data_IF_097468933602
#
_entry.id   IF_097468933602
#
_cell.length_a   1.000
_cell.length_b   1.000
_cell.length_c   1.000
_cell.angle_alpha   90.00
_cell.angle_beta   90.00
_cell.angle_gamma   90.00
#
_symmetry.space_group_name_H-M   'P 1'
#
loop_
_entity.id
_entity.type
_entity.pdbx_description
1 polymer ?
#
# COMPACT_ATOMS: atom_id res chain seq x y z
N UNK A 1 -44.18 10.84 28.59
CA UNK A 1 -44.93 11.06 27.09
C UNK A 1 -43.26 10.73 26.38
N UNK A 2 -43.59 9.75 25.35
CA UNK A 2 -42.71 9.00 24.50
C UNK A 2 -43.22 9.98 23.17
N UNK A 3 -41.87 9.94 22.69
CA UNK A 3 -42.06 10.60 20.97
C UNK A 3 -40.61 9.81 20.44
N UNK A 4 -41.15 8.92 19.85
CA UNK A 4 -40.27 8.45 18.58
C UNK A 4 -39.97 8.84 17.42
N UNK A 5 -39.26 9.27 17.20
CA UNK A 5 -38.39 9.73 15.74
C UNK A 5 -38.45 8.49 14.81
N UNK A 6 -39.06 8.46 13.96
CA UNK A 6 -39.06 7.39 12.81
C UNK A 6 -37.95 7.90 11.93
N UNK A 7 -37.08 6.80 11.40
CA UNK A 7 -35.93 6.40 10.35
C UNK A 7 -36.17 7.19 9.06
N UNK A 8 -35.80 7.97 8.81
CA UNK A 8 -36.08 7.96 7.00
C UNK A 8 -35.30 7.59 6.35
N UNK A 9 -36.06 6.99 5.16
CA UNK A 9 -36.24 6.10 4.10
C UNK A 9 -34.83 6.26 3.11
N UNK A 10 -33.64 6.72 3.76
CA UNK A 10 -32.64 7.25 2.82
C UNK A 10 -31.97 6.13 2.37
N UNK A 11 -31.30 5.33 3.06
CA UNK A 11 -30.23 4.56 3.80
C UNK A 11 -30.22 3.22 2.73
N UNK A 12 -31.47 2.79 2.15
CA UNK A 12 -31.87 1.10 1.56
C UNK A 12 -31.35 1.43 0.05
N UNK A 13 -31.44 2.65 -0.37
CA UNK A 13 -31.22 2.78 -2.07
C UNK A 13 -29.38 2.49 -2.18
N UNK A 14 -28.70 3.14 -1.60
CA UNK A 14 -27.25 3.44 -1.69
C UNK A 14 -26.67 1.77 -1.86
N UNK A 15 -27.00 1.11 -0.63
CA UNK A 15 -26.71 -0.55 -0.59
C UNK A 15 -27.64 -1.40 -1.88
N UNK A 16 -28.34 -1.29 -2.37
CA UNK A 16 -28.70 -1.98 -3.51
C UNK A 16 -28.12 -1.60 -4.92
N UNK A 17 -27.83 -0.31 -4.86
CA UNK A 17 -26.80 0.40 -5.89
C UNK A 17 -25.25 -0.36 -6.41
N UNK A 18 -25.01 -0.61 -5.56
CA UNK A 18 -23.67 -1.05 -4.98
C UNK A 18 -23.45 -3.12 -5.57
N UNK A 19 -24.48 -3.90 -4.78
CA UNK A 19 -24.86 -4.96 -5.05
C UNK A 19 -25.35 -5.29 -6.57
N UNK A 20 -26.20 -4.46 -7.51
CA UNK A 20 -26.43 -4.43 -8.68
C UNK A 20 -25.14 -4.38 -9.71
N UNK A 21 -24.34 -3.24 -9.05
CA UNK A 21 -23.35 -2.81 -10.14
C UNK A 21 -21.85 -4.07 -10.19
N UNK A 22 -21.85 -4.98 -9.24
CA UNK A 22 -21.19 -6.05 -8.58
C UNK A 22 -21.78 -7.13 -9.35
N UNK A 23 -23.24 -7.81 -9.79
CA UNK A 23 -23.42 -8.55 -10.27
C UNK A 23 -23.37 -8.28 -11.44
N UNK A 24 -23.53 -6.98 -12.41
CA UNK A 24 -23.51 -7.16 -13.90
C UNK A 24 -22.12 -7.06 -14.26
N UNK A 25 -21.00 -6.97 -13.24
CA UNK A 25 -19.44 -7.15 -13.68
C UNK A 25 -18.97 -8.85 -14.18
N UNK A 26 -20.11 -9.38 -13.54
CA UNK A 26 -19.99 -11.06 -13.37
C UNK A 26 -20.30 -11.68 -15.03
N UNK A 27 -20.92 -11.08 -15.81
CA UNK A 27 -22.04 -11.65 -16.41
C UNK A 27 -21.28 -11.18 -17.93
N UNK A 28 -20.28 -10.64 -18.36
CA UNK A 28 -19.58 -9.95 -19.45
C UNK A 28 -17.93 -10.76 -19.45
N UNK A 29 -18.09 -11.83 -18.85
CA UNK A 29 -16.68 -12.58 -19.55
C UNK A 29 -16.92 -13.74 -19.79
N UNK A 30 -17.26 -14.10 -21.45
CA UNK A 30 -17.53 -15.39 -21.91
C UNK A 30 -16.78 -15.76 -22.31
N UNK A 31 -15.48 -16.83 -22.39
CA UNK A 31 -14.70 -17.49 -22.72
C UNK A 31 -14.16 -17.65 -24.39
N UNK A 32 -13.07 -17.01 -24.91
CA UNK A 32 -12.31 -17.48 -25.98
C UNK A 32 -12.01 -18.77 -26.71
N UNK A 33 -12.65 -18.86 -27.89
CA UNK A 33 -12.70 -20.49 -27.95
C UNK A 33 -12.18 -20.68 -29.39
N UNK A 34 -11.33 -21.50 -29.90
CA UNK A 34 -10.03 -21.66 -30.64
C UNK A 34 -11.12 -21.71 -32.12
N UNK A 35 -10.09 -21.34 -32.92
CA UNK A 35 -9.92 -21.03 -34.09
C UNK A 35 -9.08 -23.07 -34.84
N UNK A 36 -9.96 -23.49 -36.11
CA UNK A 36 -9.58 -24.50 -37.08
C UNK A 36 -9.17 -23.96 -38.27
N UNK A 37 -7.83 -23.58 -39.16
CA UNK A 37 -7.12 -23.00 -40.61
C UNK A 37 -8.67 -23.89 -41.31
N UNK A 38 -9.22 -23.63 -42.29
CA UNK A 38 -8.86 -24.11 -43.93
C UNK A 38 -8.96 -23.05 -45.11
N UNK A 39 -8.25 -23.55 -46.26
CA UNK A 39 -7.50 -22.87 -47.24
C UNK A 39 -8.99 -22.87 -48.19
N UNK A 40 -8.87 -21.83 -49.61
CA UNK A 40 -9.35 -21.88 -50.70
C UNK A 40 -10.65 -21.47 -51.44
N UNK A 41 -10.42 -20.73 -52.32
CA UNK A 41 -10.66 -20.35 -53.53
C UNK A 41 -12.45 -20.08 -54.63
N UNK A 42 -12.16 -18.86 -54.54
CA UNK A 42 -13.52 -18.68 -55.92
C UNK A 42 -14.60 -18.09 -55.53
N UNK A 43 -14.84 -16.34 -56.02
CA UNK A 43 -15.72 -16.13 -57.30
C UNK A 43 -17.21 -15.75 -57.05
N UNK A 44 -18.02 -14.57 -56.74
CA UNK A 44 -18.96 -14.37 -57.48
C UNK A 44 -19.90 -13.27 -56.47
N UNK A 45 -20.38 -12.21 -56.84
CA UNK A 45 -21.31 -11.57 -56.70
C UNK A 45 -22.74 -11.89 -57.75
N UNK A 46 -24.13 -11.57 -56.99
CA UNK A 46 -24.58 -10.45 -57.68
C UNK A 46 -25.54 -9.92 -56.46
N UNK A 47 -25.99 -8.64 -57.15
CA UNK A 47 -27.06 -7.79 -56.98
C UNK A 47 -28.17 -7.44 -55.51
N UNK A 48 -28.62 -6.47 -55.34
CA UNK A 48 -29.65 -5.68 -54.44
C UNK A 48 -31.22 -6.27 -55.11
N UNK A 49 -31.91 -6.11 -54.63
CA UNK A 49 -32.89 -4.93 -54.96
C UNK A 49 -33.92 -4.09 -53.75
N UNK A 50 -34.27 -2.68 -54.29
CA UNK A 50 -34.42 -1.65 -53.32
C UNK A 50 -35.85 -1.89 -52.93
N UNK A 51 -36.48 -1.63 -51.41
CA UNK A 51 -37.95 -1.01 -51.64
C UNK A 51 -37.82 0.32 -50.72
N UNK A 52 -38.38 1.16 -52.16
CA UNK A 52 -39.63 2.59 -51.08
C UNK A 52 -39.78 3.31 -49.70
N UNK A 53 -39.07 4.47 -49.79
CA UNK A 53 -39.20 5.05 -48.95
C UNK A 53 -40.86 5.85 -48.63
N UNK A 54 -41.54 6.27 -47.60
CA UNK A 54 -42.74 6.74 -46.87
C UNK A 54 -42.16 8.23 -46.01
N UNK A 55 -42.37 9.22 -46.50
CA UNK A 55 -41.96 10.15 -45.18
C UNK A 55 -43.25 10.43 -44.65
N UNK A 56 -43.00 10.08 -43.55
CA UNK A 56 -43.77 11.04 -42.16
C UNK A 56 -43.55 12.53 -41.77
N UNK A 57 -44.20 13.24 -41.64
CA UNK A 57 -43.38 14.83 -41.41
C UNK A 57 -43.80 14.66 -39.90
N UNK A 58 -42.98 16.01 -39.11
CA UNK A 58 -42.57 15.92 -37.71
C UNK A 58 -43.96 16.65 -36.63
N UNK A 59 -44.26 15.76 -35.71
CA UNK A 59 -44.98 16.17 -34.71
C UNK A 59 -43.66 17.47 -33.58
N UNK A 60 -43.46 18.60 -34.32
CA UNK A 60 -43.29 20.00 -33.56
C UNK A 60 -44.05 20.46 -32.47
N UNK A 61 -43.83 20.42 -31.09
CA UNK A 61 -44.68 20.93 -30.12
C UNK A 61 -45.00 20.62 -29.00
N UNK A 62 -44.42 21.18 -28.00
CA UNK A 62 -44.80 20.99 -26.73
C UNK A 62 -43.96 19.96 -25.80
N UNK A 63 -42.57 20.11 -25.61
CA UNK A 63 -41.76 20.27 -24.20
C UNK A 63 -41.50 21.68 -23.96
N UNK A 64 -42.11 21.66 -23.27
CA UNK A 64 -41.94 23.36 -21.86
C UNK A 64 -40.81 23.26 -21.65
N UNK A 65 -40.11 24.44 -21.85
CA UNK A 65 -38.54 25.09 -21.38
C UNK A 65 -38.33 24.47 -20.55
N UNK A 66 -38.64 23.42 -19.42
CA UNK A 66 -38.36 23.61 -17.65
C UNK A 66 -37.31 22.26 -17.61
N UNK A 67 -37.21 21.44 -18.61
CA UNK A 67 -36.45 20.03 -18.54
C UNK A 67 -35.12 20.43 -18.86
N UNK A 68 -34.71 20.90 -19.79
CA UNK A 68 -33.36 21.17 -20.11
C UNK A 68 -32.84 22.15 -19.21
N UNK A 69 -33.40 22.92 -18.14
CA UNK A 69 -33.01 23.56 -16.85
C UNK A 69 -32.39 22.17 -15.53
N UNK A 70 -32.93 21.29 -15.67
CA UNK A 70 -32.75 20.34 -14.55
C UNK A 70 -31.88 19.07 -15.52
N UNK A 71 -31.67 19.12 -16.32
CA UNK A 71 -30.27 18.15 -16.87
C UNK A 71 -28.77 18.50 -17.24
N UNK A 72 -28.79 19.96 -16.92
CA UNK A 72 -27.70 20.93 -16.66
C UNK A 72 -27.47 20.62 -15.24
N UNK A 73 -28.31 20.65 -14.10
CA UNK A 73 -27.48 21.28 -12.99
C UNK A 73 -27.34 19.29 -12.46
N UNK A 74 -27.11 18.69 -12.72
CA UNK A 74 -26.54 17.82 -12.37
C UNK A 74 -24.91 16.79 -13.02
N UNK A 75 -24.06 17.92 -13.43
CA UNK A 75 -22.84 17.63 -13.87
C UNK A 75 -22.29 18.73 -13.40
N UNK A 76 -22.43 19.18 -12.10
CA UNK A 76 -21.05 19.80 -11.45
C UNK A 76 -21.48 19.61 -9.70
N UNK A 77 -21.27 18.50 -9.69
CA UNK A 77 -20.77 17.94 -8.64
C UNK A 77 -18.85 18.18 -8.23
N UNK A 78 -18.70 19.66 -8.15
CA UNK A 78 -17.66 20.41 -8.04
C UNK A 78 -17.18 19.41 -6.54
N UNK A 79 -16.19 19.59 -6.48
CA UNK A 79 -15.08 19.22 -5.44
C UNK A 79 -15.76 18.26 -3.95
N UNK A 80 -15.84 16.85 -3.85
CA UNK A 80 -16.30 16.81 -2.69
C UNK A 80 -15.01 16.93 -1.75
N UNK A 81 -15.45 17.76 -0.50
CA UNK A 81 -14.23 17.51 0.48
C UNK A 81 -14.02 16.23 1.04
N UNK A 82 -12.70 16.16 0.62
CA UNK A 82 -11.88 14.80 0.32
C UNK A 82 -12.08 14.15 1.95
N UNK A 83 -12.15 15.54 2.86
CA UNK A 83 -11.93 14.81 4.34
C UNK A 83 -13.08 14.48 4.86
N UNK A 84 -14.38 15.00 4.46
CA UNK A 84 -16.04 14.12 4.61
C UNK A 84 -15.79 13.04 4.03
N UNK A 85 -15.53 13.20 2.86
CA UNK A 85 -15.95 11.56 2.27
C UNK A 85 -14.71 10.71 2.97
N UNK A 86 -13.52 10.74 3.58
CA UNK A 86 -12.75 9.80 4.28
C UNK A 86 -13.21 9.43 5.65
N UNK A 87 -14.24 10.77 6.42
CA UNK A 87 -15.41 10.13 7.23
C UNK A 87 -16.30 9.14 7.43
N UNK A 88 -16.94 9.41 6.20
CA UNK A 88 -17.79 8.37 5.27
C UNK A 88 -17.29 6.92 5.10
N UNK A 89 -16.19 7.20 4.92
CA UNK A 89 -15.39 5.78 4.63
C UNK A 89 -14.80 5.22 5.66
N UNK A 90 -14.16 5.97 7.09
CA UNK A 90 -14.28 5.67 8.43
C UNK A 90 -15.70 4.94 8.86
N UNK A 91 -16.64 5.59 8.87
CA UNK A 91 -17.90 4.60 9.14
C UNK A 91 -18.07 3.49 8.59
N UNK A 92 -18.03 3.57 7.25
CA UNK A 92 -18.44 2.36 6.53
C UNK A 92 -17.47 1.48 6.84
N UNK A 93 -16.41 1.29 7.26
CA UNK A 93 -15.27 1.18 7.54
C UNK A 93 -15.41 -0.01 8.71
N UNK A 94 -15.86 0.64 10.08
CA UNK A 94 -16.00 0.32 10.92
C UNK A 94 -17.15 -0.14 11.03
N UNK A 95 -18.31 -0.54 10.36
CA UNK A 95 -19.61 -1.19 10.30
C UNK A 95 -19.15 -2.64 9.77
N UNK A 96 -18.51 -2.42 8.93
CA UNK A 96 -17.87 -3.63 8.45
C UNK A 96 -17.00 -4.57 8.76
N UNK A 97 -16.38 -3.83 9.77
CA UNK A 97 -15.68 -4.75 10.54
C UNK A 97 -15.91 -5.15 11.93
N UNK A 98 -17.20 -4.49 12.29
CA UNK A 98 -18.09 -5.04 13.78
C UNK A 98 -18.73 -5.93 12.86
N UNK A 99 -19.74 -5.87 11.76
CA UNK A 99 -20.25 -6.96 11.42
C UNK A 99 -19.48 -8.40 11.33
N UNK A 100 -18.24 -8.26 10.57
CA UNK A 100 -17.28 -9.23 10.81
C UNK A 100 -16.97 -9.93 12.22
N UNK A 101 -16.32 -9.10 12.91
CA UNK A 101 -16.02 -9.38 14.22
C UNK A 101 -16.53 -8.26 15.08
N UNK A 102 -18.16 -8.79 15.90
CA UNK A 102 -18.51 -8.15 16.92
C UNK A 102 -17.52 -7.82 17.83
N UNK A 103 -16.76 -8.53 18.55
CA UNK A 103 -15.61 -8.09 19.57
C UNK A 103 -14.35 -6.95 18.89
N UNK A 104 -13.79 -7.05 17.80
CA UNK A 104 -13.25 -6.65 17.17
C UNK A 104 -12.62 -4.78 18.09
N UNK A 105 -13.89 -4.10 18.11
CA UNK A 105 -13.45 -2.55 18.53
C UNK A 105 -13.17 -2.95 20.17
N UNK A 106 -13.93 -4.08 20.75
CA UNK A 106 -14.01 -4.40 22.24
C UNK A 106 -12.58 -4.73 22.74
N UNK A 107 -12.08 -5.64 21.75
CA UNK A 107 -10.90 -6.10 21.96
C UNK A 107 -9.45 -4.91 21.73
N UNK A 108 -9.93 -4.27 20.61
CA UNK A 108 -8.61 -3.18 20.39
C UNK A 108 -8.82 -2.03 21.46
N UNK A 109 -9.88 -1.65 21.83
CA UNK A 109 -9.85 -0.80 22.99
C UNK A 109 -9.64 -0.97 24.22
N UNK A 110 -8.53 -2.57 24.53
CA UNK A 110 -8.47 -3.16 25.98
C UNK A 110 -7.60 -2.79 25.75
N UNK A 111 -6.44 -2.36 25.18
CA UNK A 111 -5.21 -2.08 24.77
C UNK A 111 -4.67 -2.70 23.57
N UNK A 112 -2.89 -2.51 23.56
CA UNK A 112 -2.28 -2.85 22.40
C UNK A 112 -1.38 -4.04 23.23
N UNK A 113 -0.33 -4.37 22.08
CA UNK A 113 0.79 -5.38 22.86
C UNK A 113 1.55 -5.90 20.93
N UNK A 114 1.70 -4.59 20.00
CA UNK A 114 2.31 -4.54 19.19
C UNK A 114 3.90 -5.48 18.77
N UNK A 115 4.38 -6.47 18.35
CA UNK A 115 5.24 -7.25 18.19
C UNK A 115 6.63 -6.42 17.43
N UNK A 116 6.47 -5.59 16.55
CA UNK A 116 7.05 -4.72 15.55
C UNK A 116 6.86 -2.90 16.20
N UNK A 117 8.01 -2.59 16.00
CA UNK A 117 8.02 -0.99 15.73
C UNK A 117 8.57 -0.93 14.56
N UNK A 118 7.53 0.25 13.40
CA UNK A 118 7.94 0.49 12.46
C UNK A 118 8.71 1.52 11.93
N UNK A 119 9.77 2.25 11.43
CA UNK A 119 10.45 3.37 11.31
C UNK A 119 10.23 3.76 9.73
N UNK A 120 9.53 4.25 9.32
CA UNK A 120 9.10 4.68 7.93
C UNK A 120 9.41 5.75 7.18
N UNK A 121 9.01 5.95 5.98
CA UNK A 121 8.70 7.16 5.08
C UNK A 121 7.46 7.77 5.45
N UNK A 122 7.12 8.89 6.06
CA UNK A 122 5.82 9.95 5.64
C UNK A 122 5.54 10.04 4.07
N UNK A 123 5.61 8.86 3.00
CA UNK A 123 4.89 8.70 1.71
C UNK A 123 3.78 7.88 1.65
N UNK A 124 2.67 8.87 1.21
CA UNK A 124 1.27 8.15 1.27
C UNK A 124 1.09 6.53 0.99
N UNK A 125 2.12 6.32 -0.07
CA UNK A 125 1.99 5.24 -0.73
C UNK A 125 2.70 3.63 0.16
N UNK A 126 3.08 4.18 1.30
CA UNK A 126 3.97 2.94 2.10
C UNK A 126 3.24 3.30 3.80
N UNK A 127 1.81 2.70 4.01
CA UNK A 127 1.62 2.34 4.77
C UNK A 127 1.67 1.21 5.22
N UNK A 128 1.93 1.18 6.83
CA UNK A 128 3.37 -0.07 7.30
C UNK A 128 1.90 -1.06 7.29
N UNK A 129 0.98 -0.77 7.83
CA UNK A 129 -0.13 -2.08 8.30
C UNK A 129 -0.79 -2.59 7.50
N UNK A 130 -0.60 -1.84 6.19
CA UNK A 130 -1.58 -2.50 4.79
C UNK A 130 -0.78 -3.50 4.18
N UNK A 131 0.48 -2.73 3.99
CA UNK A 131 1.50 -3.54 3.35
C UNK A 131 2.25 -4.74 3.68
N UNK A 132 2.43 -4.37 5.00
CA UNK A 132 2.76 -6.31 5.64
C UNK A 132 1.59 -6.84 5.71
N UNK A 133 0.55 -6.43 5.43
CA UNK A 133 -1.16 -7.48 5.55
C UNK A 133 -1.50 -7.30 7.09
N UNK A 134 -1.28 -6.57 7.92
CA UNK A 134 -1.50 -6.66 9.24
C UNK A 134 -3.25 -6.03 9.69
N UNK A 135 -3.29 -6.12 11.18
CA UNK A 135 -4.21 -5.27 11.70
C UNK A 135 -3.65 -4.42 12.23
N UNK A 136 -4.80 -3.22 12.48
CA UNK A 136 -4.86 -1.96 13.74
C UNK A 136 -4.47 -2.64 15.47
N UNK A 137 -2.90 -2.36 15.90
CA UNK A 137 -2.55 -2.70 16.71
C UNK A 137 -1.29 -3.75 16.68
N UNK A 138 -0.97 -4.25 15.56
CA UNK A 138 -0.33 -5.51 15.52
C UNK A 138 1.28 -4.61 14.90
N UNK A 139 1.19 -3.03 14.87
CA UNK A 139 2.29 -2.36 14.14
C UNK A 139 2.62 -1.18 15.26
N UNK A 140 3.50 -0.82 16.07
CA UNK A 140 3.58 0.22 16.51
C UNK A 140 4.41 0.90 15.57
N UNK A 141 4.19 2.35 15.45
CA UNK A 141 4.66 3.52 14.26
C UNK A 141 5.53 4.66 14.21
N UNK A 142 6.69 4.85 14.00
CA UNK A 142 6.80 5.76 13.47
C UNK A 142 7.02 6.25 11.88
N UNK A 143 7.38 7.85 11.50
CA UNK A 143 7.18 7.95 9.91
C UNK A 143 7.87 9.71 10.10
N UNK A 144 8.60 9.55 9.26
CA UNK A 144 8.96 11.15 9.24
C UNK A 144 9.51 10.99 7.66
N UNK A 145 10.46 12.31 6.60
CA UNK A 145 10.59 12.41 5.41
C UNK A 145 12.03 11.53 5.24
N UNK A 146 11.87 10.91 4.56
CA UNK A 146 13.12 9.63 3.87
C UNK A 146 13.02 8.81 5.43
N UNK A 147 12.67 8.31 6.65
CA UNK A 147 12.97 7.74 7.54
C UNK A 147 14.33 7.40 8.16
N UNK A 148 14.36 8.83 8.15
CA UNK A 148 16.10 9.36 8.80
C UNK A 148 15.99 8.87 10.40
N UNK A 149 16.54 8.50 10.51
CA UNK A 149 16.92 8.37 12.30
C UNK A 149 17.66 9.07 12.71
N UNK A 150 18.21 9.93 13.03
CA UNK A 150 19.44 10.99 13.75
C UNK A 150 19.29 10.64 14.84
N UNK A 151 20.49 10.42 16.00
CA UNK A 151 21.03 10.44 17.00
C UNK A 151 20.62 10.92 18.27
N UNK A 152 20.35 12.09 17.80
CA UNK A 152 19.67 13.39 18.09
C UNK A 152 18.65 14.17 18.37
N UNK A 153 17.84 13.37 16.94
CA UNK A 153 15.87 13.35 17.25
C UNK A 153 15.32 12.89 18.49
N UNK A 154 15.39 14.03 19.20
CA UNK A 154 14.23 13.50 20.38
C UNK A 154 12.92 12.76 20.19
N UNK A 155 12.19 13.25 18.87
CA UNK A 155 11.00 12.45 18.37
C UNK A 155 11.09 11.44 18.16
N UNK A 156 12.30 10.75 16.98
CA UNK A 156 12.49 9.29 16.67
C UNK A 156 12.75 8.73 18.43
N UNK A 157 13.64 8.83 18.76
CA UNK A 157 14.46 8.48 20.25
C UNK A 157 13.00 8.23 21.24
N UNK A 158 11.98 9.08 21.59
CA UNK A 158 10.52 9.01 22.14
C UNK A 158 10.31 7.74 21.87
N UNK A 159 9.65 7.95 20.59
CA UNK A 159 9.36 6.74 20.33
C UNK A 159 9.82 5.22 20.13
N UNK A 160 11.07 4.99 20.33
CA UNK A 160 12.05 3.84 20.34
C UNK A 160 12.09 3.64 21.76
N UNK A 161 12.18 4.71 22.35
CA UNK A 161 12.21 4.44 24.25
C UNK A 161 10.89 3.72 24.28
N UNK A 162 9.86 4.46 23.93
CA UNK A 162 8.40 3.97 24.55
C UNK A 162 8.11 2.44 23.91
N UNK A 163 8.47 2.15 22.51
CA UNK A 163 8.13 0.72 21.71
C UNK A 163 8.99 -0.62 22.07
N UNK A 164 10.08 0.09 22.77
CA UNK A 164 11.23 -0.67 23.58
C UNK A 164 11.45 -0.92 24.75
N UNK A 165 11.23 -0.17 25.79
CA UNK A 165 11.22 -0.50 27.10
C UNK A 165 9.93 -0.62 27.58
N UNK A 166 8.73 0.22 26.69
CA UNK A 166 7.41 0.09 27.39
C UNK A 166 6.67 -0.96 26.72
N UNK A 167 6.76 -0.87 25.52
CA UNK A 167 5.82 -2.00 24.96
C UNK A 167 6.61 -3.13 24.73
N UNK A 168 7.50 -3.55 24.34
CA UNK A 168 8.32 -4.58 25.20
C UNK A 168 8.15 -5.55 23.43
N UNK A 169 8.28 -4.33 22.52
CA UNK A 169 8.50 -4.79 20.83
C UNK A 169 9.30 -6.13 20.83
N UNK A 170 9.41 -6.73 20.03
CA UNK A 170 10.55 -7.80 19.52
C UNK A 170 11.28 -7.87 18.25
N UNK A 171 11.02 -6.43 17.10
CA UNK A 171 11.15 -6.37 15.78
C UNK A 171 11.57 -4.77 15.92
N UNK A 172 12.70 -4.12 15.66
CA UNK A 172 12.42 -2.73 15.03
C UNK A 172 12.65 -3.10 13.49
N UNK A 173 12.15 -2.46 13.03
CA UNK A 173 11.95 -2.64 11.63
C UNK A 173 12.04 -1.22 10.76
N UNK A 174 13.31 -0.89 9.90
CA UNK A 174 13.77 0.12 9.46
C UNK A 174 13.20 0.13 7.78
N UNK A 175 12.51 0.90 7.68
CA UNK A 175 12.29 0.54 6.01
C UNK A 175 12.20 1.54 4.99
N UNK A 176 13.44 1.89 4.45
CA UNK A 176 13.08 2.84 3.11
C UNK A 176 12.15 2.30 2.13
N UNK A 177 12.17 2.83 0.88
CA UNK A 177 11.40 2.48 -0.36
C UNK A 177 11.92 3.38 -1.48
N UNK A 178 11.91 2.60 -2.53
CA UNK A 178 11.79 2.85 -4.00
C UNK A 178 11.13 4.26 -4.35
N UNK A 179 12.05 5.20 -5.25
CA UNK A 179 11.02 6.70 -5.11
C UNK A 179 10.18 7.66 -4.28
N UNK A 180 11.27 7.49 -3.40
CA UNK A 180 11.51 8.53 -2.24
C UNK A 180 11.96 9.71 -2.38
N UNK A 181 11.17 10.62 -2.43
CA UNK A 181 11.21 12.38 -2.81
C UNK A 181 11.90 12.61 -1.89
N UNK A 182 12.40 12.38 -0.50
CA UNK A 182 13.53 12.84 0.46
C UNK A 182 14.61 12.48 -0.32
N UNK A 183 14.55 10.98 -0.60
CA UNK A 183 16.25 10.52 -1.15
C UNK A 183 16.17 11.35 -2.75
N UNK A 184 15.65 11.24 -3.69
CA UNK A 184 16.06 12.25 -4.87
C UNK A 184 16.35 13.72 -4.19
N UNK A 185 16.05 14.28 -3.76
CA UNK A 185 16.52 15.79 -3.13
C UNK A 185 17.32 15.21 -2.75
N UNK A 186 17.82 14.47 -2.22
CA UNK A 186 19.15 14.62 -1.01
C UNK A 186 20.19 14.41 -2.39
N UNK A 187 19.96 13.86 -3.10
CA UNK A 187 20.64 13.54 -4.44
C UNK A 187 21.18 14.71 -5.64
N UNK A 188 20.43 15.73 -5.46
CA UNK A 188 20.75 17.49 -5.80
C UNK A 188 20.98 17.97 -5.31
N UNK A 189 21.90 19.32 -5.70
CA UNK A 189 22.77 20.17 -5.25
C UNK A 189 22.33 21.39 -4.93
N UNK A 190 20.78 21.26 -5.46
CA UNK A 190 19.67 22.34 -5.42
C UNK A 190 19.19 22.86 -3.95
N UNK A 191 19.31 23.62 -3.26
CA UNK A 191 17.92 23.90 -2.15
C UNK A 191 16.85 23.35 -2.39
N UNK A 192 16.11 22.83 -1.14
CA UNK A 192 15.19 22.29 -1.28
C UNK A 192 14.24 23.71 -0.67
N UNK A 193 14.60 23.79 0.14
CA UNK A 193 14.46 25.05 1.18
C UNK A 193 13.66 25.04 2.30
N UNK A 194 13.90 26.13 3.37
CA UNK A 194 13.10 25.90 4.79
C UNK A 194 13.67 24.58 5.86
N UNK A 195 12.94 24.01 6.30
CA UNK A 195 13.62 23.41 7.53
C UNK A 195 14.00 22.11 6.68
N UNK A 196 13.27 21.63 5.77
CA UNK A 196 13.69 20.14 4.43
C UNK A 196 15.21 20.53 4.50
N UNK A 197 15.93 21.50 4.50
CA UNK A 197 17.26 21.17 3.63
C UNK A 197 18.26 21.05 5.06
N UNK A 198 18.09 21.45 6.33
CA UNK A 198 18.26 20.78 7.86
C UNK A 198 17.78 19.67 8.05
N UNK A 199 16.54 19.03 7.79
CA UNK A 199 16.22 17.56 7.90
C UNK A 199 17.10 16.66 6.72
N UNK A 200 17.03 17.11 5.81
CA UNK A 200 18.08 15.86 5.03
C UNK A 200 19.62 16.02 4.45
N UNK A 201 19.90 16.71 6.05
CA UNK A 201 21.42 16.73 5.98
C UNK A 201 22.19 15.59 6.34
N UNK A 202 21.71 14.72 7.18
CA UNK A 202 22.10 13.65 7.80
C UNK A 202 22.22 12.72 6.27
N UNK A 203 21.08 13.14 5.32
CA UNK A 203 21.11 11.65 3.83
C UNK A 203 22.04 12.58 2.76
N UNK A 204 21.91 13.57 2.73
CA UNK A 204 23.15 14.65 1.73
C UNK A 204 24.89 14.27 2.61
N UNK A 205 25.08 14.27 3.90
CA UNK A 205 26.29 13.44 4.56
C UNK A 205 26.45 11.99 3.81
N UNK A 206 25.30 11.22 3.50
CA UNK A 206 25.44 9.61 2.78
C UNK A 206 25.64 9.75 1.61
N UNK A 207 25.38 10.86 1.03
CA UNK A 207 25.80 11.12 -0.21
C UNK A 207 26.94 11.90 -0.50
N UNK A 208 27.02 12.28 0.34
CA UNK A 208 29.16 12.92 0.03
C UNK A 208 29.68 11.79 0.14
N UNK A 209 29.77 10.96 1.36
CA UNK A 209 29.90 9.78 1.83
C UNK A 209 30.38 8.75 1.02
N UNK A 210 29.37 8.11 -0.18
CA UNK A 210 29.61 7.60 -0.95
C UNK A 210 29.25 8.50 -2.34
N UNK A 211 29.69 9.40 -2.60
CA UNK A 211 29.70 9.67 -3.80
C UNK A 211 30.53 9.25 -5.16
N UNK A 212 31.58 8.66 -4.78
CA UNK A 212 32.01 8.12 -6.35
C UNK A 212 30.77 6.64 -6.87
N UNK A 213 30.61 5.76 -5.95
CA UNK A 213 29.70 5.14 -5.88
C UNK A 213 28.36 5.53 -6.70
N UNK A 214 27.75 6.38 -6.00
CA UNK A 214 26.42 6.88 -6.64
C UNK A 214 26.68 7.50 -8.40
N UNK A 215 27.91 7.90 -8.28
CA UNK A 215 28.24 9.04 -9.83
C UNK A 215 28.46 7.93 -11.04
N UNK A 216 28.91 6.55 -10.12
CA UNK A 216 29.10 5.13 -11.13
C UNK A 216 27.24 4.81 -11.60
N UNK A 217 26.33 5.15 -10.93
CA UNK A 217 24.80 4.68 -11.55
C UNK A 217 24.51 5.82 -12.40
N UNK A 218 24.26 5.41 -13.53
CA UNK A 218 24.17 6.49 -14.89
C UNK A 218 22.33 6.21 -14.46
N UNK A 219 21.58 5.75 -14.35
CA UNK A 219 20.23 5.50 -14.17
C UNK A 219 20.04 6.43 -12.83
N UNK A 220 19.09 7.67 -12.63
CA UNK A 220 18.49 8.41 -11.81
C UNK A 220 17.64 7.56 -10.94
N UNK A 221 16.80 6.87 -11.29
CA UNK A 221 15.82 6.12 -10.33
C UNK A 221 16.54 4.99 -9.69
N UNK A 222 17.54 4.15 -10.30
CA UNK A 222 18.26 3.67 -9.63
C UNK A 222 19.04 3.59 -8.59
N UNK A 223 20.11 5.73 -8.81
CA UNK A 223 20.85 6.01 -8.04
C UNK A 223 20.19 6.46 -6.96
N UNK A 224 18.42 6.84 -6.82
CA UNK A 224 17.53 7.32 -6.00
C UNK A 224 17.34 5.72 -4.79
N UNK A 225 17.08 4.52 -6.01
CA UNK A 225 17.09 3.77 -4.75
C UNK A 225 18.27 3.38 -4.06
N UNK A 226 19.78 3.35 -4.29
CA UNK A 226 21.01 3.46 -3.81
C UNK A 226 21.13 4.20 -2.29
N UNK A 227 20.71 5.44 -3.11
CA UNK A 227 20.58 6.34 -1.60
C UNK A 227 19.86 6.10 -0.69
N UNK A 228 18.60 5.35 -0.91
CA UNK A 228 17.73 5.01 -0.01
C UNK A 228 17.90 4.20 0.76
N UNK A 229 18.98 2.73 0.17
CA UNK A 229 19.32 2.04 0.59
C UNK A 229 20.34 2.18 1.75
N UNK A 230 21.41 3.21 1.48
CA UNK A 230 22.44 3.19 2.45
C UNK A 230 22.08 4.45 3.42
N UNK A 231 21.16 4.61 2.93
CA UNK A 231 20.50 5.99 4.38
C UNK A 231 19.62 4.63 5.40
N UNK A 232 18.81 3.99 5.01
CA UNK A 232 19.31 3.13 6.19
C UNK A 232 19.80 2.02 6.73
N UNK A 233 20.56 1.58 5.74
CA UNK A 233 22.12 1.28 6.52
C UNK A 233 22.78 1.82 7.08
N UNK A 234 22.51 3.23 7.26
CA UNK A 234 23.26 4.65 8.05
C UNK A 234 22.00 4.11 9.17
N UNK A 235 20.85 4.59 9.17
CA UNK A 235 20.03 4.92 10.25
C UNK A 235 19.92 3.50 11.16
N UNK A 236 20.03 2.27 10.58
CA UNK A 236 20.35 1.15 11.22
C UNK A 236 21.67 0.82 12.02
N UNK A 237 22.85 1.89 11.50
CA UNK A 237 23.91 1.63 12.44
C UNK A 237 23.42 3.22 14.20
N UNK A 238 22.46 3.83 13.38
CA UNK A 238 22.22 4.68 14.79
C UNK A 238 21.50 3.67 15.77
N UNK A 239 20.60 2.74 15.04
CA UNK A 239 19.48 2.08 15.77
C UNK A 239 20.38 1.10 16.77
N UNK A 240 21.50 0.40 16.07
CA UNK A 240 22.25 -0.34 16.94
C UNK A 240 23.13 0.53 18.02
N UNK A 241 23.62 1.80 17.65
CA UNK A 241 23.96 2.65 18.74
C UNK A 241 23.29 3.13 19.59
N UNK A 242 22.08 2.74 19.82
CA UNK A 242 21.05 3.30 20.46
C UNK A 242 21.10 2.16 21.88
N UNK A 243 21.14 3.36 23.08
CA UNK A 243 21.37 2.27 24.68
C UNK A 243 20.39 1.78 24.77
N UNK A 244 18.90 1.57 24.94
CA UNK A 244 17.63 1.00 24.82
C UNK A 244 17.52 0.34 24.12
N UNK A 245 17.76 0.15 22.70
CA UNK A 245 18.15 -1.11 21.92
C UNK A 245 19.06 -2.08 21.87
N UNK A 246 20.78 -1.92 22.12
CA UNK A 246 21.85 -2.65 22.88
C UNK A 246 20.99 -3.17 23.91
N UNK A 247 20.73 -2.62 24.92
CA UNK A 247 20.16 -3.57 26.27
C UNK A 247 18.83 -4.52 25.90
N UNK A 248 17.56 -4.06 24.98
CA UNK A 248 17.12 -4.84 24.76
C UNK A 248 16.90 -6.33 24.24
N UNK A 249 18.72 -6.18 23.17
CA UNK A 249 18.94 -7.11 22.28
C UNK A 249 19.72 -8.15 23.34
N UNK A 250 20.17 -7.68 24.19
CA UNK A 250 21.45 -8.10 25.12
C UNK A 250 20.37 -9.06 25.78
N UNK A 251 19.32 -8.71 26.67
CA UNK A 251 18.16 -9.21 27.72
C UNK A 251 16.86 -9.65 27.07
N UNK A 252 16.75 -9.34 25.86
CA UNK A 252 15.25 -9.88 25.25
C UNK A 252 15.37 -10.54 24.29
N UNK A 253 16.74 -10.75 23.46
CA UNK A 253 16.78 -11.17 21.86
C UNK A 253 16.01 -9.87 20.87
N UNK A 254 15.90 -8.56 21.01
CA UNK A 254 15.11 -7.48 20.51
C UNK A 254 16.20 -8.01 18.57
N UNK A 255 15.36 -7.48 17.99
CA UNK A 255 16.07 -7.80 16.28
C UNK A 255 15.68 -6.74 15.63
N UNK A 256 16.75 -6.15 15.26
CA UNK A 256 16.75 -5.08 14.61
C UNK A 256 16.97 -5.38 13.30
N UNK A 257 15.89 -4.57 11.82
CA UNK A 257 15.89 -5.41 10.30
C UNK A 257 16.11 -3.73 10.02
N UNK A 258 16.73 -3.99 8.42
CA UNK A 258 17.09 -3.02 7.64
C UNK A 258 16.45 -3.59 6.29
N UNK A 259 14.94 -2.87 6.09
CA UNK A 259 14.60 -2.96 4.92
C UNK A 259 14.05 -1.82 3.33
N UNK A 260 13.77 -2.65 2.68
CA UNK A 260 13.36 -1.55 1.51
C UNK A 260 12.09 -1.90 1.07
N UNK A 261 11.08 -1.17 0.60
CA UNK A 261 9.86 -1.37 0.09
C UNK A 261 10.06 -0.88 -1.32
N UNK A 262 10.29 -1.95 -2.11
CA UNK A 262 10.00 -1.45 -3.70
C UNK A 262 8.52 -1.43 -4.18
N UNK A 263 8.15 0.12 -4.49
CA UNK A 263 7.02 0.59 -4.29
C UNK A 263 6.10 0.12 -5.82
N UNK A 264 7.39 -0.40 -6.91
CA UNK A 264 6.73 -0.38 -7.84
C UNK A 264 6.12 -2.15 -7.82
N UNK A 265 7.11 -3.10 -7.56
CA UNK A 265 6.65 -4.47 -7.23
C UNK A 265 5.46 -4.55 -5.94
N UNK A 266 5.17 -3.71 -4.96
CA UNK A 266 4.80 -4.17 -3.66
C UNK A 266 5.48 -5.30 -2.96
N UNK A 267 6.81 -5.14 -3.05
CA UNK A 267 7.71 -6.22 -1.90
C UNK A 267 8.42 -5.34 -1.09
N UNK A 268 8.91 -6.31 0.21
CA UNK A 268 10.18 -5.47 0.86
C UNK A 268 10.73 -6.50 0.75
N UNK A 269 12.13 -6.10 0.37
CA UNK A 269 13.31 -6.79 1.35
C UNK A 269 14.39 -6.42 2.21
N UNK A 270 14.78 -6.96 2.88
CA UNK A 270 15.54 -7.59 3.56
C UNK A 270 16.63 -7.04 2.67
N UNK A 271 17.74 -6.15 2.99
CA UNK A 271 18.96 -5.07 3.26
C UNK A 271 20.03 -6.22 4.11
N UNK A 272 19.54 -7.15 4.81
CA UNK A 272 20.71 -7.92 5.91
C UNK A 272 21.25 -6.86 6.62
N UNK A 273 21.15 -5.82 6.80
CA UNK A 273 21.50 -4.80 8.27
C UNK A 273 20.69 -5.10 9.10
N UNK A 274 21.72 -4.88 10.56
CA UNK A 274 20.83 -5.17 11.95
C UNK A 274 21.49 -6.05 12.44
N UNK A 275 20.30 -6.89 13.73
CA UNK A 275 21.06 -7.94 14.49
C UNK A 275 21.01 -9.23 13.33
N UNK A 276 22.49 -9.56 13.48
CA UNK A 276 22.56 -11.37 12.70
C UNK A 276 21.48 -11.89 13.64
N UNK A 277 20.72 -11.84 12.70
CA UNK A 277 19.23 -13.39 13.28
C UNK A 277 20.44 -14.50 12.40
N UNK A 278 20.51 -15.68 13.52
CA UNK A 278 20.82 -16.88 13.10
C UNK A 278 20.33 -17.64 11.94
N UNK A 279 20.66 -17.76 10.92
CA UNK A 279 20.08 -17.80 9.60
C UNK A 279 19.13 -19.06 10.39
N UNK A 280 17.61 -18.51 10.71
CA UNK A 280 16.53 -19.41 10.56
C UNK A 280 16.92 -20.25 9.62
N UNK A 281 16.52 -21.41 9.53
CA UNK A 281 16.35 -22.90 9.18
C UNK A 281 15.18 -22.77 7.61
N UNK A 282 15.57 -22.08 6.71
CA UNK A 282 15.74 -21.87 5.61
C UNK A 282 15.63 -23.52 5.33
N UNK A 283 15.01 -23.82 5.32
CA UNK A 283 14.85 -24.89 5.13
C UNK A 283 14.63 -25.28 3.34
N UNK A 284 16.04 -25.22 2.98
CA UNK A 284 16.23 -25.30 1.63
C UNK A 284 15.33 -26.47 1.32
N UNK A 285 14.42 -26.06 -0.24
CA UNK A 285 14.23 -26.72 -1.21
C UNK A 285 13.69 -28.00 -1.11
N UNK A 286 12.21 -28.33 -1.19
CA UNK A 286 11.92 -29.49 -1.91
C UNK A 286 11.40 -29.04 -3.08
N UNK A 287 12.57 -29.69 -4.28
CA UNK A 287 12.61 -29.87 -5.37
C UNK A 287 11.41 -30.54 -5.86
N UNK A 288 10.28 -30.40 -5.87
CA UNK A 288 9.20 -30.91 -7.06
C UNK A 288 8.94 -30.22 -8.04
N UNK A 289 9.52 -30.27 -9.57
CA UNK A 289 9.10 -29.96 -10.59
C UNK A 289 10.15 -28.94 -11.17
N UNK A 290 11.29 -28.73 -10.42
CA UNK A 290 12.37 -27.41 -10.77
C UNK A 290 12.07 -26.20 -10.70
N UNK A 291 11.39 -25.88 -9.79
CA UNK A 291 10.52 -24.53 -9.09
C UNK A 291 11.58 -24.51 -8.13
N UNK A 292 12.13 -23.27 -7.45
CA UNK A 292 12.54 -23.31 -6.11
C UNK A 292 11.42 -22.48 -5.44
N UNK A 293 10.86 -22.93 -4.18
CA UNK A 293 9.49 -22.76 -3.36
C UNK A 293 9.91 -21.86 -2.11
N UNK A 294 10.11 -21.60 -1.56
CA UNK A 294 9.98 -20.57 -0.21
C UNK A 294 9.01 -20.42 0.41
N UNK A 295 8.74 -21.38 1.95
CA UNK A 295 7.60 -21.63 2.65
C UNK A 295 8.37 -20.81 4.21
N UNK A 296 7.32 -19.66 4.40
CA UNK A 296 7.17 -19.48 5.30
C UNK A 296 5.93 -19.81 6.29
N UNK A 297 6.40 -20.07 7.28
CA UNK A 297 5.55 -21.00 8.39
C UNK A 297 4.67 -19.71 9.27
N UNK A 298 3.28 -19.46 9.36
CA UNK A 298 3.21 -18.78 10.49
C UNK A 298 2.04 -20.05 11.56
N UNK A 299 1.85 -19.00 12.66
CA UNK A 299 0.95 -20.39 13.42
C UNK A 299 -0.47 -20.73 13.10
N UNK A 300 -1.03 -20.21 11.49
CA UNK A 300 -2.29 -20.13 10.99
C UNK A 300 -2.34 -20.66 9.74
N UNK A 301 -1.39 -20.11 9.15
CA UNK A 301 -0.77 -20.15 7.61
C UNK A 301 0.40 -19.94 7.24
N UNK A 302 0.47 -21.24 6.22
CA UNK A 302 2.25 -21.08 5.27
C UNK A 302 1.96 -20.05 4.61
N UNK A 303 2.83 -19.48 4.25
CA UNK A 303 3.22 -19.00 2.77
C UNK A 303 3.79 -19.03 2.02
N UNK A 304 3.60 -19.59 0.55
CA UNK A 304 4.96 -20.11 -0.17
C UNK A 304 4.91 -19.50 -1.31
N UNK A 305 6.42 -18.75 -1.28
CA UNK A 305 6.55 -17.88 -2.32
C UNK A 305 7.09 -18.76 -3.44
N UNK A 306 6.80 -18.86 -5.02
CA UNK A 306 7.11 -19.05 -5.93
C UNK A 306 7.77 -18.35 -6.88
N UNK A 307 9.29 -18.95 -7.42
CA UNK A 307 9.96 -18.32 -8.37
C UNK A 307 9.32 -17.69 -9.37
N UNK A 308 9.64 -16.63 -9.70
CA UNK A 308 8.39 -15.97 -10.59
C UNK A 308 7.04 -14.75 -9.95
N UNK A 309 7.24 -15.12 -8.93
CA UNK A 309 6.80 -14.18 -7.80
C UNK A 309 5.49 -14.45 -7.51
N UNK A 310 5.11 -15.29 -7.81
CA UNK A 310 3.17 -15.94 -7.21
C UNK A 310 3.57 -16.30 -5.70
N UNK A 311 2.80 -16.01 -4.65
CA UNK A 311 2.85 -16.14 -3.53
C UNK A 311 1.69 -17.05 -2.94
N UNK A 312 1.34 -18.03 -2.45
CA UNK A 312 0.23 -18.80 -2.28
C UNK A 312 -0.11 -18.76 -0.91
N UNK A 313 -1.12 -18.49 -0.04
CA UNK A 313 -1.19 -18.84 1.55
C UNK A 313 -2.01 -19.83 1.40
N UNK A 314 -1.38 -21.03 2.29
CA UNK A 314 -2.15 -22.25 2.85
C UNK A 314 -2.59 -21.96 4.01
N UNK A 315 -4.06 -21.73 4.43
CA UNK A 315 -4.73 -21.63 6.11
C UNK A 315 -4.18 -23.00 6.14
N UNK A 316 -3.73 -23.56 8.20
CA UNK A 316 -3.78 -24.60 8.84
C UNK A 316 -5.51 -25.03 8.91
#
# INVERSE_FOLDING_TARGET
>A
LHQALAPTKGSHIIVASFVEQLQLRRSQLAPIRTVPKYKGDNKATPAAPSVFLIPLIPLSSLITSRAASFYWTTMAFHDQNKFLYALSSNQAWAGYKSHQNPAFFKNLASGQSPSILWLGCSDSRVPETTILGLQPGDVFVHRNIANIVAPTDINTSAVIEYAVAHLKVKHVVLCGHSACGGAKAALGDSRVGGVLDTWLTPLKAVRAQNAEELAGIKNEDHRAVRIAEMNVETGVKVLMANFTVQEAIKERGLTVHGCIFDIASGRIRDLGFGTKTPKSHRSSSIISNGEEEEIVRGKHAQLVFRDGGDASMQVH
#
